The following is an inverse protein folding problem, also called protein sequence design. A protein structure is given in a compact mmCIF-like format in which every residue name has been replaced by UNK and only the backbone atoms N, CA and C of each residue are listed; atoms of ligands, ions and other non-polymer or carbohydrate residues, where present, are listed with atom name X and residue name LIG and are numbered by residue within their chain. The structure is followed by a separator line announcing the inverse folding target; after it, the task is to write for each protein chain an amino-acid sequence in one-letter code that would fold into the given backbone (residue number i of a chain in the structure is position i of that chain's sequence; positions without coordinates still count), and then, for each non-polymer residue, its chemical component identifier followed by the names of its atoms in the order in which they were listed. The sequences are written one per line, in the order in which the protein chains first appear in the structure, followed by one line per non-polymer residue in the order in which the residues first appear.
data_IF_033739673901
#
_entry.id   IF_033739673901
#
_cell.length_a   1.000
_cell.length_b   1.000
_cell.length_c   1.000
_cell.angle_alpha   90.00
_cell.angle_beta   90.00
_cell.angle_gamma   90.00
#
_symmetry.space_group_name_H-M   'P 1'
#
loop_
_entity.id
_entity.type
_entity.pdbx_description
1 polymer ?
#
# COMPACT_ATOMS: atom_id res chain seq x y z
N UNK A 1 29.42 9.15 -20.22
CA UNK A 1 29.28 9.41 -19.04
C UNK A 1 28.95 7.77 -18.45
N UNK A 2 29.42 7.74 -16.93
CA UNK A 2 29.65 6.87 -16.15
C UNK A 2 28.05 7.42 -15.43
N UNK A 3 27.54 6.26 -15.48
CA UNK A 3 26.33 6.42 -15.01
C UNK A 3 26.10 5.84 -13.58
N UNK A 4 26.20 6.70 -12.43
CA UNK A 4 26.02 6.41 -10.83
C UNK A 4 24.49 6.06 -10.51
N UNK A 5 24.75 4.86 -10.55
CA UNK A 5 23.35 3.83 -10.28
C UNK A 5 23.13 4.86 -8.50
N UNK A 6 23.61 4.84 -7.38
CA UNK A 6 23.09 5.44 -6.28
C UNK A 6 22.40 6.84 -6.28
N UNK A 7 22.99 7.52 -7.19
CA UNK A 7 22.47 9.21 -7.73
C UNK A 7 20.83 8.90 -8.19
N UNK A 8 20.81 7.65 -9.46
CA UNK A 8 19.85 7.88 -10.47
C UNK A 8 18.80 6.85 -9.08
N UNK A 9 18.85 6.23 -8.43
CA UNK A 9 18.58 5.24 -7.48
C UNK A 9 17.68 7.05 -6.41
N UNK A 10 18.54 7.32 -5.38
CA UNK A 10 18.08 8.09 -4.90
C UNK A 10 16.85 9.84 -5.49
N UNK A 11 17.46 10.19 -6.64
CA UNK A 11 16.60 10.90 -7.49
C UNK A 11 15.40 10.87 -7.88
N UNK A 12 15.11 8.96 -8.16
CA UNK A 12 13.90 8.05 -7.88
C UNK A 12 12.95 8.52 -6.75
N UNK A 13 13.72 7.67 -5.80
CA UNK A 13 13.15 8.16 -4.61
C UNK A 13 12.46 9.51 -3.95
N UNK A 14 13.21 10.26 -4.34
CA UNK A 14 12.94 11.66 -3.60
C UNK A 14 11.89 12.40 -4.66
N UNK A 15 11.94 11.78 -5.80
CA UNK A 15 11.04 12.56 -6.92
C UNK A 15 9.91 11.63 -6.56
N UNK A 16 9.34 10.79 -5.89
CA UNK A 16 7.99 10.06 -5.97
C UNK A 16 7.75 10.45 -4.03
N UNK A 17 8.52 11.16 -3.47
CA UNK A 17 8.41 11.54 -2.24
C UNK A 17 8.69 10.62 -0.86
N UNK A 18 9.35 9.81 -1.67
CA UNK A 18 9.39 8.44 -0.32
C UNK A 18 10.65 9.19 0.90
N UNK A 19 10.03 8.81 2.18
CA UNK A 19 10.37 9.09 3.46
C UNK A 19 11.96 8.31 3.25
N UNK A 20 13.19 9.05 3.24
CA UNK A 20 14.11 7.81 3.70
C UNK A 20 14.73 6.81 4.88
N UNK A 21 13.59 7.64 5.55
CA UNK A 21 13.66 6.80 7.23
C UNK A 21 12.61 5.90 6.94
N UNK A 22 11.53 5.48 6.39
CA UNK A 22 10.50 4.53 6.17
C UNK A 22 10.97 3.56 4.98
N UNK A 23 11.95 3.86 3.90
CA UNK A 23 12.61 2.88 3.21
C UNK A 23 13.53 2.38 4.38
N UNK A 24 14.27 2.84 5.10
CA UNK A 24 15.84 2.32 5.39
C UNK A 24 14.84 1.28 6.31
N UNK A 25 14.20 1.37 6.86
CA UNK A 25 12.99 0.31 7.85
C UNK A 25 12.48 -0.43 7.33
N UNK A 26 12.00 0.05 5.84
CA UNK A 26 11.09 -1.45 5.33
C UNK A 26 12.26 -1.79 4.60
N UNK A 27 13.91 -1.60 4.26
CA UNK A 27 14.40 -2.94 3.68
C UNK A 27 15.01 -3.20 4.64
N UNK A 28 15.21 -3.17 6.21
CA UNK A 28 15.79 -3.80 7.22
C UNK A 28 17.07 -3.03 7.49
N UNK A 29 17.45 -2.01 7.10
CA UNK A 29 18.58 -1.37 7.01
C UNK A 29 18.76 -0.15 7.95
N UNK A 30 20.30 0.37 8.44
CA UNK A 30 20.45 1.60 8.92
C UNK A 30 20.28 2.68 8.02
N UNK A 31 19.47 3.71 8.38
CA UNK A 31 20.05 4.94 7.42
C UNK A 31 21.10 5.18 6.83
N UNK A 32 22.40 5.17 7.40
CA UNK A 32 23.86 5.47 7.04
C UNK A 32 23.96 4.71 5.91
N UNK A 33 23.80 3.29 5.98
CA UNK A 33 23.68 2.36 4.81
C UNK A 33 22.60 3.00 3.28
N UNK A 34 21.86 3.33 3.69
CA UNK A 34 20.97 3.75 2.32
C UNK A 34 21.57 4.75 2.04
N UNK A 35 22.44 6.01 2.65
CA UNK A 35 22.93 6.84 2.38
C UNK A 35 24.24 6.74 1.54
N UNK A 36 24.93 6.12 2.23
CA UNK A 36 25.84 5.53 1.37
C UNK A 36 25.82 4.30 -0.19
N UNK A 37 24.59 4.03 -0.25
CA UNK A 37 24.28 3.25 -1.37
C UNK A 37 24.12 4.21 -2.39
N UNK A 38 23.37 5.40 -1.61
CA UNK A 38 23.39 6.51 -2.70
C UNK A 38 24.79 6.80 -3.06
N UNK A 39 25.65 6.98 -2.38
CA UNK A 39 26.67 7.78 -2.81
C UNK A 39 28.19 5.95 -3.65
N UNK A 40 27.07 5.30 -3.91
CA UNK A 40 27.71 4.54 -4.57
C UNK A 40 27.62 4.27 -6.58
N UNK A 41 28.64 4.76 -7.11
CA UNK A 41 28.41 4.44 -8.61
C UNK A 41 27.95 2.70 -8.70
N UNK A 42 28.69 2.13 -8.63
CA UNK A 42 27.71 0.44 -8.81
C UNK A 42 27.18 0.14 -7.51
N UNK A 43 26.00 -0.09 -7.85
CA UNK A 43 25.63 -1.12 -6.48
C UNK A 43 24.85 -1.79 -7.28
N UNK A 44 24.89 -3.17 -6.82
CA UNK A 44 24.23 -4.49 -7.13
C UNK A 44 23.24 -4.44 -7.36
N UNK A 45 22.64 -5.30 -8.15
CA UNK A 45 21.02 -5.27 -8.76
C UNK A 45 20.18 -5.67 -7.85
N UNK A 46 21.20 -6.92 -7.17
CA UNK A 46 19.97 -6.94 -6.12
C UNK A 46 19.36 -6.33 -5.15
N UNK A 47 20.50 -5.30 -4.66
CA UNK A 47 19.66 -3.98 -3.91
C UNK A 47 19.24 -2.84 -4.82
N UNK A 48 19.52 -2.87 -6.08
CA UNK A 48 18.38 -1.67 -6.69
C UNK A 48 17.47 -2.82 -7.28
N UNK A 49 16.86 -3.71 -7.00
CA UNK A 49 15.73 -4.90 -6.97
C UNK A 49 14.87 -4.90 -5.48
N UNK A 50 15.61 -4.73 -4.66
CA UNK A 50 15.35 -4.95 -3.21
C UNK A 50 14.16 -3.50 -3.26
N UNK A 51 15.27 -2.30 -3.47
CA UNK A 51 14.68 -0.90 -3.24
C UNK A 51 13.09 -0.97 -4.37
N UNK A 52 13.60 -1.35 -5.43
CA UNK A 52 12.29 -1.41 -6.31
C UNK A 52 11.27 -1.82 -6.03
N UNK A 53 11.72 -2.99 -5.65
CA UNK A 53 9.86 -3.62 -4.71
C UNK A 53 9.79 -2.78 -3.63
N UNK A 54 10.21 -2.22 -2.36
CA UNK A 54 9.88 -1.78 -1.59
C UNK A 54 9.06 -0.12 -1.92
N UNK A 55 9.64 0.53 -2.95
CA UNK A 55 9.51 1.89 -3.43
C UNK A 55 8.25 1.54 -4.76
N UNK A 56 7.92 0.44 -4.80
CA UNK A 56 6.93 -0.05 -6.37
C UNK A 56 7.23 0.43 -7.61
N UNK A 57 8.66 0.86 -8.30
CA UNK A 57 9.09 1.21 -9.06
C UNK A 57 9.66 -0.21 -9.92
N UNK A 58 9.42 0.20 -11.25
CA UNK A 58 10.29 -0.65 -12.35
C UNK A 58 11.57 0.48 -12.64
N UNK A 59 12.48 -0.05 -11.94
CA UNK A 59 13.91 0.31 -12.35
C UNK A 59 14.47 -0.33 -13.62
N UNK A 60 14.02 -1.28 -14.34
CA UNK A 60 13.99 -1.59 -15.86
C UNK A 60 14.97 -0.37 -17.18
N UNK A 61 13.76 0.40 -16.89
CA UNK A 61 13.97 2.17 -17.34
C UNK A 61 15.01 2.51 -17.54
N UNK A 62 15.43 2.64 -16.38
CA UNK A 62 16.97 3.37 -15.71
C UNK A 62 18.22 2.53 -15.95
N UNK A 63 18.17 0.95 -15.44
CA UNK A 63 19.05 0.34 -15.66
C UNK A 63 18.75 -1.00 -16.73
N UNK A 64 18.03 -0.91 -18.05
CA UNK A 64 17.74 -2.10 -18.96
C UNK A 64 19.07 -2.78 -19.11
N UNK A 65 20.22 -2.14 -19.12
CA UNK A 65 21.31 -3.37 -18.78
C UNK A 65 21.41 -4.44 -17.39
N UNK A 66 20.51 -4.09 -16.48
CA UNK A 66 20.39 -5.39 -15.55
C UNK A 66 19.11 -5.67 -15.05
N UNK A 67 18.00 -5.02 -16.05
CA UNK A 67 16.78 -5.21 -15.42
C UNK A 67 16.03 -5.60 -16.62
N UNK A 68 14.98 -6.50 -16.67
CA UNK A 68 13.66 -6.34 -17.83
C UNK A 68 12.38 -5.98 -17.05
N UNK A 69 11.58 -5.66 -17.80
CA UNK A 69 9.66 -5.14 -17.73
C UNK A 69 9.43 -6.74 -17.10
N UNK A 70 9.93 -7.89 -16.91
CA UNK A 70 8.97 -8.65 -16.80
C UNK A 70 9.70 -8.62 -15.14
N UNK A 71 10.97 -8.93 -14.99
CA UNK A 71 11.61 -8.85 -13.30
C UNK A 71 10.52 -7.87 -12.47
N UNK A 72 10.06 -6.64 -12.89
CA UNK A 72 9.26 -6.25 -12.10
C UNK A 72 8.04 -6.16 -12.15
N UNK A 73 6.98 -6.88 -12.91
CA UNK A 73 5.55 -7.22 -13.23
C UNK A 73 5.10 -7.44 -12.49
N UNK A 74 5.38 -8.76 -11.43
CA UNK A 74 4.61 -9.24 -9.93
C UNK A 74 4.62 -8.03 -9.06
N UNK A 75 5.41 -6.93 -8.86
CA UNK A 75 4.84 -6.27 -7.91
C UNK A 75 3.88 -5.12 -8.15
N UNK A 76 3.68 -4.47 -9.44
CA UNK A 76 2.65 -4.41 -10.20
C UNK A 76 1.15 -4.68 -9.98
N UNK A 77 1.53 -5.81 -10.27
CA UNK A 77 0.40 -7.03 -9.73
C UNK A 77 -0.46 -7.03 -8.66
N UNK A 78 0.61 -7.80 -7.59
CA UNK A 78 0.23 -7.28 -6.02
C UNK A 78 -0.19 -6.17 -5.70
N UNK A 79 0.08 -4.82 -6.09
CA UNK A 79 -0.49 -3.87 -5.63
C UNK A 79 -1.85 -3.69 -6.05
N UNK A 80 -1.95 -3.92 -7.21
CA UNK A 80 -3.26 -3.97 -8.32
C UNK A 80 -4.34 -4.61 -7.00
N UNK A 81 -4.21 -5.92 -6.86
CA UNK A 81 -4.72 -6.67 -6.11
C UNK A 81 -5.07 -6.32 -4.50
N UNK A 82 -3.56 -5.85 -3.95
CA UNK A 82 -3.83 -5.16 -2.98
C UNK A 82 -5.09 -4.33 -2.16
N UNK A 83 -5.36 -3.31 -3.64
CA UNK A 83 -5.77 -2.32 -3.60
C UNK A 83 -7.22 -2.73 -3.49
N UNK A 84 -7.22 -3.82 -4.89
CA UNK A 84 -9.12 -4.39 -5.18
C UNK A 84 -9.29 -4.67 -3.99
N UNK A 85 -8.66 -5.82 -3.16
CA UNK A 85 -9.03 -6.62 -1.64
C UNK A 85 -9.57 -5.69 -0.80
N UNK A 86 -8.88 -4.13 -0.40
CA UNK A 86 -9.12 -3.34 0.31
C UNK A 86 -10.56 -2.71 -0.10
N UNK A 87 -10.98 -2.02 -1.01
CA UNK A 87 -11.63 -1.59 -1.79
C UNK A 87 -13.08 -2.47 -1.54
N UNK A 88 -12.46 -3.57 -1.82
CA UNK A 88 -14.06 -4.49 -1.66
C UNK A 88 -14.28 -4.74 -0.07
N UNK A 89 -13.47 -4.71 0.99
CA UNK A 89 -13.79 -4.85 2.03
C UNK A 89 -14.35 -3.47 2.67
N UNK A 90 -14.04 -2.35 2.29
CA UNK A 90 -14.67 -1.28 2.86
C UNK A 90 -15.95 -1.15 2.35
N UNK A 91 -16.62 -1.76 0.92
CA UNK A 91 -17.49 -1.75 0.72
C UNK A 91 -18.53 -3.09 1.18
N UNK A 92 -17.72 -4.07 1.58
CA UNK A 92 -18.84 -5.23 2.28
C UNK A 92 -19.22 -4.48 3.94
N UNK A 93 -17.80 -3.51 4.16
CA UNK A 93 -18.19 -2.93 5.88
C UNK A 93 -19.21 -1.73 5.66
N UNK A 94 -19.29 -1.10 4.45
CA UNK A 94 -20.34 -0.26 4.19
C UNK A 94 -21.99 -1.11 4.16
N UNK A 95 -21.63 -1.98 3.68
CA UNK A 95 -23.17 -2.53 3.35
C UNK A 95 -23.64 -3.01 4.95
N UNK A 96 -22.66 -4.09 5.83
CA UNK A 96 -22.66 -4.97 6.76
C UNK A 96 -23.50 -3.37 7.49
N UNK A 97 -23.02 -2.07 7.64
CA UNK A 97 -23.04 -1.05 8.77
C UNK A 97 -24.91 -0.57 8.54
N UNK A 98 -25.03 -0.78 6.95
CA UNK A 98 -26.78 -0.61 6.76
C UNK A 98 -27.67 -1.69 6.83
N UNK A 99 -27.11 -2.82 6.90
CA UNK A 99 -27.89 -4.12 7.17
C UNK A 99 -28.10 -3.64 8.50
N UNK A 100 -27.19 -3.29 9.48
CA UNK A 100 -27.21 -3.36 10.99
C UNK A 100 -28.17 -2.19 11.49
N UNK A 101 -27.95 -1.39 11.13
CA UNK A 101 -29.15 -0.16 11.33
C UNK A 101 -30.64 -0.25 10.81
N UNK A 102 -30.94 -1.28 9.49
CA UNK A 102 -32.22 -1.87 9.04
C UNK A 102 -32.46 -2.56 10.85
N UNK A 103 -31.87 -3.62 10.67
CA UNK A 103 -32.01 -4.29 11.93
C UNK A 103 -32.94 -3.58 13.33
N UNK A 104 -31.48 -2.36 13.62
CA UNK A 104 -31.58 -1.65 14.82
C UNK A 104 -33.28 -1.05 14.50
N UNK A 105 -33.59 -0.77 13.36
CA UNK A 105 -34.53 0.14 13.14
C UNK A 105 -36.00 -0.78 13.34
N UNK A 106 -36.02 -1.87 12.65
CA UNK A 106 -37.10 -2.82 12.80
C UNK A 106 -37.27 -3.34 14.26
N UNK A 107 -35.93 -3.24 15.13
CA UNK A 107 -36.06 -4.00 16.44
C UNK A 107 -36.48 -2.91 17.59
N UNK A 108 -36.53 -1.71 16.99
CA UNK A 108 -36.93 -0.25 17.84
C UNK A 108 -38.62 -0.13 17.50
N UNK A 109 -39.15 -0.48 16.09
CA UNK A 109 -39.99 -0.34 15.54
C UNK A 109 -41.46 -1.47 16.33
N UNK A 110 -41.03 -2.61 16.67
CA UNK A 110 -41.14 -3.50 17.41
C UNK A 110 -41.62 -3.32 19.13
N UNK A 111 -40.35 -2.99 19.34
CA UNK A 111 -41.11 -2.49 20.67
C UNK A 111 -41.48 -1.55 21.07
N UNK A 112 -41.74 -0.63 20.14
CA UNK A 112 -42.43 0.50 20.40
C UNK A 112 -44.09 0.11 20.16
N UNK A 113 -44.47 -1.02 19.34
CA UNK A 113 -46.07 -1.40 19.06
C UNK A 113 -46.14 -1.92 20.32
N UNK A 114 -45.08 -3.12 20.54
CA UNK A 114 -45.35 -3.78 21.92
C UNK A 114 -45.72 -2.99 22.88
N UNK A 115 -45.17 -1.64 23.53
CA UNK A 115 -45.53 -0.64 24.63
C UNK A 115 -47.08 -0.28 23.90
N UNK A 116 -47.15 -0.16 22.75
CA UNK A 116 -48.36 0.73 22.66
C UNK A 116 -49.54 0.06 23.14
N UNK A 117 -49.46 -1.48 22.65
CA UNK A 117 -50.49 -2.62 23.45
C UNK A 117 -50.84 -2.40 24.65
N UNK A 118 -49.65 -2.40 25.60
CA UNK A 118 -50.05 -2.33 26.79
C UNK A 118 -50.61 -1.00 27.69
N UNK A 119 -50.61 0.06 27.24
CA UNK A 119 -51.41 1.44 27.62
C UNK A 119 -52.89 1.50 27.27
N UNK A 120 -53.51 0.49 26.23
CA UNK A 120 -54.45 0.89 25.34
C UNK A 120 -55.65 -0.58 26.40
N UNK A 121 -54.87 -1.15 27.05
CA UNK A 121 -55.82 -2.72 27.87
C UNK A 121 -56.28 -2.03 28.97
N UNK A 122 -56.32 -1.30 29.37
CA UNK A 122 -56.88 -0.52 30.93
C UNK A 122 -57.99 0.50 31.02
#
# INVERSE_FOLDING_TARGET
MEKHYGQIIEYVIRKKGYNISDLARSLDINRRSLYNWFNQKDLSAAHIFKIGNVIRHDFSVEFPDMFTKDDFKFINQRYADNILVSTTQQQLTDWKEKYLRLLEEYDTAVLITDKKWLVTAK
#
